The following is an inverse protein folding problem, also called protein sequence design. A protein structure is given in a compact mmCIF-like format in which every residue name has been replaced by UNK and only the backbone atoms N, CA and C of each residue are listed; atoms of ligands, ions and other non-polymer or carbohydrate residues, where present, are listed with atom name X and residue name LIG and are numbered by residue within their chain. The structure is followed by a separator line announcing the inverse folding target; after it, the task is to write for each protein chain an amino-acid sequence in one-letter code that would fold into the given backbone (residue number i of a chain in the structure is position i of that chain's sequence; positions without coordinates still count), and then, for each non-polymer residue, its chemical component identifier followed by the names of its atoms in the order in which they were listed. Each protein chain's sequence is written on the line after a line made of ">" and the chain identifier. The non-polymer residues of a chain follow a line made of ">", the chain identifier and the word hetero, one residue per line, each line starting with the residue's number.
data_IF_132242187256
#
_entry.id   IF_132242187256
#
_cell.length_a   1.000
_cell.length_b   1.000
_cell.length_c   1.000
_cell.angle_alpha   90.00
_cell.angle_beta   90.00
_cell.angle_gamma   90.00
#
_symmetry.space_group_name_H-M   'P 1'
#
loop_
_entity.id
_entity.type
_entity.pdbx_description
1 polymer ?
#
# COMPACT_ATOMS: atom_id res chain seq x y z
N UNK A 1 -0.42 -3.42 -10.47
CA UNK A 1 -0.70 -3.37 -10.96
C UNK A 1 -0.39 -4.38 -11.69
N UNK A 2 -0.46 -3.89 -11.40
CA UNK A 2 -0.06 -4.71 -11.81
C UNK A 2 1.01 -4.41 -12.46
N UNK A 3 0.46 -4.05 -13.23
CA UNK A 3 1.50 -3.59 -13.84
C UNK A 3 2.34 -3.43 -13.43
N UNK A 4 2.22 -3.66 -13.73
CA UNK A 4 3.27 -4.16 -13.09
C UNK A 4 4.04 -2.95 -13.12
N UNK A 5 5.00 -3.09 -13.34
CA UNK A 5 5.92 -2.33 -13.18
C UNK A 5 5.83 -1.22 -13.87
N UNK A 6 5.66 0.27 -12.65
CA UNK A 6 5.54 1.60 -13.08
C UNK A 6 7.28 1.95 -12.89
N UNK A 7 7.06 3.26 -14.00
CA UNK A 7 8.59 4.11 -13.71
C UNK A 7 8.06 5.05 -13.57
N UNK A 8 8.74 6.03 -12.83
CA UNK A 8 8.06 7.58 -12.17
C UNK A 8 9.23 7.75 -11.68
N UNK A 9 9.46 9.41 -12.03
CA UNK A 9 10.51 10.49 -11.79
C UNK A 9 10.70 10.53 -10.35
N UNK A 10 11.49 9.77 -9.48
CA UNK A 10 12.03 10.55 -8.51
C UNK A 10 12.51 11.58 -7.82
N UNK A 11 13.36 12.56 -8.68
CA UNK A 11 13.67 13.55 -8.09
C UNK A 11 12.94 14.53 -7.52
N UNK A 12 11.67 15.02 -7.86
CA UNK A 12 10.43 15.60 -7.59
C UNK A 12 9.43 15.08 -6.57
N UNK A 13 9.73 13.49 -7.26
CA UNK A 13 8.26 12.81 -5.75
C UNK A 13 8.49 13.15 -4.55
N UNK A 14 7.11 13.42 -4.08
CA UNK A 14 7.22 13.61 -2.67
C UNK A 14 5.92 12.59 -2.17
N UNK A 15 5.31 12.35 -3.45
CA UNK A 15 3.85 11.55 -3.11
C UNK A 15 3.67 10.48 -3.81
N UNK A 16 3.30 9.18 -3.73
CA UNK A 16 3.13 8.36 -4.45
C UNK A 16 1.78 7.82 -4.49
N UNK A 17 1.20 7.05 -5.40
CA UNK A 17 -0.06 6.93 -5.23
C UNK A 17 -0.20 5.17 -5.93
N UNK A 18 -0.91 4.55 -4.88
CA UNK A 18 -0.51 2.69 -5.07
C UNK A 18 -1.91 2.49 -5.89
N UNK A 19 -2.59 2.20 -6.69
CA UNK A 19 -3.89 1.46 -7.30
C UNK A 19 -4.11 -0.06 -7.02
N UNK A 20 -4.84 0.02 -6.40
CA UNK A 20 -5.05 -2.00 -6.13
C UNK A 20 -6.44 -2.36 -6.85
N UNK A 21 -6.86 -3.49 -7.16
CA UNK A 21 -8.32 -3.74 -6.89
C UNK A 21 -8.31 -5.42 -6.28
N UNK A 22 -9.37 -4.59 -5.49
CA UNK A 22 -9.94 -5.89 -4.40
C UNK A 22 -10.97 -7.40 -5.31
N UNK A 23 -10.01 -7.90 -5.30
CA UNK A 23 -10.42 -8.82 -6.36
C UNK A 23 -11.95 -9.62 -5.34
N UNK A 24 -13.12 -10.18 -6.56
CA UNK A 24 -14.28 -10.66 -6.66
C UNK A 24 -14.34 -12.05 -5.27
N UNK A 25 -14.98 -11.73 -4.05
CA UNK A 25 -15.06 -12.96 -3.40
C UNK A 25 -16.43 -13.54 -3.12
N UNK A 26 -17.32 -13.60 -3.08
CA UNK A 26 -18.83 -13.92 -3.44
C UNK A 26 -18.29 -14.58 -1.81
N UNK A 27 -17.76 -15.51 -1.15
CA UNK A 27 -17.82 -16.39 0.23
C UNK A 27 -17.28 -15.02 1.02
N UNK A 28 -16.68 -13.90 0.95
CA UNK A 28 -16.43 -13.49 2.14
C UNK A 28 -17.46 -12.68 2.26
N UNK A 29 -17.61 -12.15 3.52
CA UNK A 29 -18.66 -11.29 4.27
C UNK A 29 -18.19 -9.58 3.86
N UNK A 30 -19.23 -8.73 3.52
CA UNK A 30 -19.30 -7.56 3.29
C UNK A 30 -19.23 -6.74 4.42
N UNK A 31 -18.65 -5.85 4.03
CA UNK A 31 -18.90 -4.43 4.98
C UNK A 31 -17.16 -3.52 4.71
N UNK A 32 -17.15 -2.95 5.67
CA UNK A 32 -15.98 -1.51 5.73
C UNK A 32 -14.37 -3.05 5.80
N UNK A 33 -13.53 -2.48 5.36
CA UNK A 33 -12.37 -2.60 5.75
C UNK A 33 -11.61 -1.77 5.57
N UNK A 34 -10.32 -2.25 6.24
CA UNK A 34 -9.12 -1.29 6.60
C UNK A 34 -7.94 -2.13 5.57
N UNK A 35 -7.57 -1.09 4.46
CA UNK A 35 -6.41 -1.50 3.73
C UNK A 35 -4.84 -0.60 4.37
N UNK A 36 -3.91 -1.71 4.37
CA UNK A 36 -2.74 -0.67 4.81
C UNK A 36 -1.64 -0.99 3.75
N UNK A 37 -1.24 -0.21 3.38
CA UNK A 37 -0.02 -0.07 2.18
C UNK A 37 1.44 0.02 3.53
N UNK A 38 2.19 -1.05 2.86
CA UNK A 38 3.98 -0.33 2.86
C UNK A 38 4.63 -0.52 2.02
N UNK A 39 5.25 0.79 1.77
CA UNK A 39 6.36 1.35 0.81
C UNK A 39 7.66 0.60 1.39
N UNK A 40 8.49 -0.28 0.56
CA UNK A 40 9.51 -0.22 2.05
C UNK A 40 10.76 0.09 0.36
N UNK A 41 11.87 0.98 0.57
CA UNK A 41 12.72 1.27 -0.14
C UNK A 41 13.84 0.53 -0.36
N UNK A 42 14.97 1.49 -1.09
CA UNK A 42 15.74 0.68 -1.67
C UNK A 42 16.90 0.05 -0.14
N UNK A 43 17.08 1.31 1.02
CA UNK A 43 17.59 0.76 1.60
C UNK A 43 16.91 -0.21 2.61
N UNK A 44 15.40 -0.83 2.51
CA UNK A 44 14.76 -1.24 3.84
C UNK A 44 13.99 -0.74 4.43
N UNK A 45 14.26 0.54 4.41
CA UNK A 45 13.77 1.52 5.07
C UNK A 45 12.04 1.56 5.04
N UNK A 46 10.88 1.82 5.23
CA UNK A 46 9.34 1.92 5.17
C UNK A 46 9.11 3.15 5.51
N UNK A 47 8.58 3.77 4.07
CA UNK A 47 8.39 5.51 4.04
C UNK A 47 7.03 5.39 5.06
N UNK A 48 7.10 6.32 5.77
CA UNK A 48 6.14 6.73 6.77
C UNK A 48 5.92 8.14 6.86
N UNK A 49 4.11 8.49 7.19
CA UNK A 49 4.44 9.88 7.37
C UNK A 49 4.35 10.19 8.81
N UNK A 50 4.81 9.08 9.60
CA UNK A 50 4.61 9.59 10.93
C UNK A 50 4.69 8.28 11.76
N UNK A 51 5.59 8.66 13.30
CA UNK A 51 6.12 7.36 13.76
C UNK A 51 4.95 6.62 14.49
N UNK A 52 3.64 7.47 13.99
CA UNK A 52 2.49 6.90 14.69
C UNK A 52 1.92 5.90 13.90
N UNK A 53 2.20 6.23 12.65
CA UNK A 53 1.79 5.67 11.47
C UNK A 53 1.93 3.54 11.81
N UNK A 54 1.34 2.83 12.24
CA UNK A 54 1.17 1.89 12.95
C UNK A 54 0.32 0.99 12.93
N UNK A 55 0.35 -0.45 12.18
CA UNK A 55 -0.86 -1.19 12.19
C UNK A 55 -0.30 -2.60 12.72
N UNK A 56 -1.04 -3.22 13.33
CA UNK A 56 -1.05 -4.70 14.03
C UNK A 56 -1.08 -6.06 12.90
N UNK A 57 0.06 -6.72 12.60
CA UNK A 57 -0.09 -7.73 11.78
C UNK A 57 0.74 -8.91 12.11
N UNK A 58 0.16 -9.79 12.39
CA UNK A 58 0.54 -11.26 13.57
C UNK A 58 1.06 -10.97 14.50
N UNK A 59 0.42 -9.84 15.88
CA UNK A 59 0.80 -9.92 17.09
C UNK A 59 1.76 -8.93 17.06
N UNK A 60 2.34 -8.26 16.33
CA UNK A 60 3.52 -6.87 16.05
C UNK A 60 2.60 -5.81 15.96
N UNK A 61 3.12 -4.49 16.01
CA UNK A 61 2.73 -3.25 15.36
C UNK A 61 3.77 -2.86 14.23
N UNK A 62 3.47 -2.92 12.71
CA UNK A 62 4.65 -2.62 12.09
C UNK A 62 3.71 -0.89 11.18
N UNK A 63 5.06 -0.41 10.74
CA UNK A 63 4.52 0.71 10.21
C UNK A 63 3.41 0.64 8.82
N UNK A 64 3.17 1.29 8.42
CA UNK A 64 2.44 1.74 6.97
C UNK A 64 2.79 3.13 6.43
N UNK A 65 2.50 2.83 4.97
CA UNK A 65 2.59 4.07 4.21
C UNK A 65 2.30 4.82 4.05
N UNK A 66 0.71 4.14 3.82
CA UNK A 66 -0.76 4.90 3.30
C UNK A 66 -1.77 4.14 4.05
N UNK A 67 -2.88 4.30 4.64
CA UNK A 67 -3.94 3.43 4.82
C UNK A 67 -5.41 4.43 4.14
N UNK A 68 -6.45 2.99 3.95
CA UNK A 68 -7.46 3.80 3.97
C UNK A 68 -8.83 2.88 5.08
N UNK A 69 -9.71 3.01 5.73
CA UNK A 69 -10.02 2.42 6.82
C UNK A 69 -11.98 2.51 6.51
N UNK A 70 -12.16 3.29 5.17
CA UNK A 70 -13.56 3.25 4.36
C UNK A 70 -13.91 2.37 3.32
N UNK A 71 -13.20 1.37 3.21
CA UNK A 71 -13.10 0.50 1.89
C UNK A 71 -14.58 -0.12 2.28
N UNK A 72 -15.53 -0.08 0.98
CA UNK A 72 -16.67 -1.35 1.70
C UNK A 72 -16.69 -1.93 0.89
N UNK A 73 -16.09 -2.96 0.94
CA UNK A 73 -16.33 -4.37 0.04
C UNK A 73 -17.60 -5.21 -0.10
N UNK A 74 -18.12 -5.39 -1.08
CA UNK A 74 -19.51 -5.88 -1.32
C UNK A 74 -19.31 -7.47 -2.27
N UNK A 75 -17.98 -7.51 -1.75
CA UNK A 75 -17.52 -9.29 -2.36
C UNK A 75 -17.54 -9.32 -4.31
N UNK A 76 -17.41 -8.05 -4.97
CA UNK A 76 -17.04 -7.69 -5.99
C UNK A 76 -15.86 -6.77 -6.19
N UNK A 77 -15.22 -7.30 -7.21
CA UNK A 77 -14.40 -6.31 -7.72
C UNK A 77 -14.36 -4.74 -7.47
N UNK A 78 -12.81 -4.44 -6.64
CA UNK A 78 -13.58 -3.04 -6.18
C UNK A 78 -12.13 -2.32 -6.34
N UNK A 79 -11.62 -1.49 -7.67
CA UNK A 79 -10.53 -0.59 -7.34
C UNK A 79 -10.75 0.19 -6.20
N UNK A 80 -9.01 0.28 -5.33
CA UNK A 80 -8.86 1.43 -4.44
C UNK A 80 -7.64 1.81 -5.01
N UNK A 81 -7.63 3.11 -4.18
CA UNK A 81 -6.30 3.78 -4.67
C UNK A 81 -5.90 4.48 -3.25
N UNK A 82 -4.61 4.30 -3.01
CA UNK A 82 -4.00 4.58 -1.62
C UNK A 82 -2.99 5.98 -1.70
N UNK A 83 -2.76 6.85 -1.28
CA UNK A 83 -1.50 8.19 -1.14
C UNK A 83 -0.71 7.79 0.01
N UNK A 84 0.89 7.89 -0.53
CA UNK A 84 1.38 8.29 0.27
C UNK A 84 2.36 9.81 0.31
N UNK A 85 2.58 10.42 1.51
CA UNK A 85 3.23 11.75 1.05
C UNK A 85 4.12 12.20 1.77
N UNK A 86 5.58 12.35 1.44
CA UNK A 86 6.41 12.51 2.79
C UNK A 86 7.24 13.61 1.99
N UNK A 87 8.58 12.89 2.74
CA UNK A 87 9.91 13.77 1.97
C UNK A 87 10.14 13.58 0.80
N UNK A 88 11.01 13.93 0.11
CA UNK A 88 11.55 14.15 -1.48
C UNK A 88 12.06 12.46 -1.19
N UNK A 89 11.15 11.64 -2.24
CA UNK A 89 11.14 10.10 -2.64
C UNK A 89 12.67 9.94 -3.51
N UNK A 90 13.88 9.19 -3.01
CA UNK A 90 14.97 8.90 -4.11
C UNK A 90 14.65 8.03 -4.78
N UNK A 91 15.61 7.71 -5.52
CA UNK A 91 15.37 7.02 -6.88
C UNK A 91 15.84 5.48 -6.34
N UNK A 92 15.24 4.60 -7.20
CA UNK A 92 15.68 2.87 -6.84
C UNK A 92 14.53 2.45 -6.89
N UNK A 93 14.58 0.87 -5.84
CA UNK A 93 13.60 -0.16 -6.14
C UNK A 93 12.62 0.36 -4.94
N UNK A 94 11.76 -0.11 -5.23
CA UNK A 94 10.50 -0.18 -3.97
C UNK A 94 9.89 -1.40 -3.83
N UNK A 95 9.30 -2.09 -2.80
CA UNK A 95 8.56 -3.22 -2.82
C UNK A 95 6.96 -2.26 -1.91
N UNK A 96 6.21 -2.67 -2.75
CA UNK A 96 4.66 -2.48 -2.06
C UNK A 96 4.34 -3.43 -1.78
N UNK A 97 3.69 -3.83 -0.12
CA UNK A 97 2.75 -4.66 0.36
C UNK A 97 1.60 -3.81 0.99
N UNK A 98 1.01 -4.92 0.56
CA UNK A 98 -0.55 -4.76 0.58
C UNK A 98 -1.68 -5.75 1.32
N UNK A 99 -1.76 -4.69 2.97
CA UNK A 99 -2.50 -5.51 3.67
C UNK A 99 -3.99 -5.18 4.09
N UNK A 100 -4.73 -6.74 4.78
CA UNK A 100 -6.17 -6.46 4.82
C UNK A 100 -6.66 -7.36 5.59
N UNK A 101 -7.49 -7.33 6.16
CA UNK A 101 -7.59 -8.38 7.29
C UNK A 101 -6.76 -9.15 8.12
N UNK A 102 -5.87 -8.79 7.94
CA UNK A 102 -4.67 -9.34 9.14
C UNK A 102 -3.76 -10.30 8.21
N UNK A 103 -3.92 -10.15 6.82
CA UNK A 103 -3.26 -10.89 5.98
C UNK A 103 -2.41 -9.79 4.89
N UNK A 104 -1.33 -10.05 4.41
CA UNK A 104 -0.84 -9.44 3.48
C UNK A 104 -1.62 -10.71 1.88
N UNK A 105 -2.24 -9.47 1.37
CA UNK A 105 -2.97 -10.02 0.23
C UNK A 105 -2.36 -9.65 -1.28
N UNK A 106 -1.62 -8.39 -1.26
CA UNK A 106 -0.57 -8.36 -2.52
C UNK A 106 0.90 -7.73 -1.91
N UNK A 107 1.61 -7.99 -2.80
CA UNK A 107 3.03 -7.18 -3.18
C UNK A 107 3.50 -6.71 -4.88
N UNK A 108 4.25 -5.92 -4.81
CA UNK A 108 4.47 -5.47 -6.26
C UNK A 108 5.74 -4.49 -6.45
N UNK A 109 6.44 -4.41 -6.63
CA UNK A 109 7.76 -3.80 -7.15
C UNK A 109 7.08 -2.15 -8.32
N UNK A 110 7.90 -1.30 -7.73
CA UNK A 110 7.98 -0.28 -8.53
C UNK A 110 9.22 0.49 -8.57
N UNK A 111 9.91 1.02 -9.86
CA UNK A 111 11.23 1.96 -9.78
C UNK A 111 10.84 3.24 -9.96
N UNK A 112 11.45 3.49 -9.46
CA UNK A 112 11.54 5.33 -9.24
C UNK A 112 12.94 5.71 -10.24
N UNK A 113 12.89 6.94 -10.87
CA UNK A 113 14.32 7.19 -11.94
C UNK A 113 14.00 8.57 -11.50
#
# INVERSE_FOLDING_TARGET
>A
NARDQQVQRARRATRLRVDLILNANPMASVGERSIYVRIIGPGGMVLASSSNALFEFEGEKITYSAMRSDVDYQGEALPVSLYYSGDAITEGKYNVEIYMDGYRIGTNEIILK
#
